data_IF_687615155787
#
_entry.id   IF_687615155787
#
_cell.length_a   1.000
_cell.length_b   1.000
_cell.length_c   1.000
_cell.angle_alpha   90.00
_cell.angle_beta   90.00
_cell.angle_gamma   90.00
#
_symmetry.space_group_name_H-M   'P 1'
#
loop_
_entity.id
_entity.type
_entity.pdbx_description
1 polymer ?
#
# COMPACT_ATOMS: atom_id res chain seq x y z
N UNK A 1 -60.02 20.13 11.54
CA UNK A 1 -59.16 19.39 10.20
C UNK A 1 -58.17 19.93 9.63
N UNK A 2 -57.81 20.96 9.75
CA UNK A 2 -56.74 21.37 9.30
C UNK A 2 -55.16 20.96 10.13
N UNK A 3 -55.06 20.68 11.35
CA UNK A 3 -53.92 20.21 12.04
C UNK A 3 -54.05 18.81 12.12
N UNK A 4 -54.60 17.86 11.47
CA UNK A 4 -54.49 16.55 10.90
C UNK A 4 -53.79 16.26 10.04
N UNK A 5 -54.35 17.32 8.96
CA UNK A 5 -53.71 17.32 7.90
C UNK A 5 -52.00 17.70 7.78
N UNK A 6 -51.43 18.63 8.44
CA UNK A 6 -50.00 19.08 8.27
C UNK A 6 -49.91 18.21 9.65
N UNK A 7 -50.05 17.23 10.09
CA UNK A 7 -49.59 16.28 10.82
C UNK A 7 -49.40 14.95 10.09
N UNK A 8 -50.31 14.67 9.31
CA UNK A 8 -50.36 13.47 7.87
C UNK A 8 -49.38 13.76 7.43
N UNK A 9 -48.92 15.16 6.89
CA UNK A 9 -48.40 15.52 5.71
C UNK A 9 -46.75 14.96 6.22
N UNK A 10 -46.42 15.57 7.73
CA UNK A 10 -44.97 15.43 7.81
C UNK A 10 -44.31 14.10 8.20
N UNK A 11 -45.43 13.10 8.64
CA UNK A 11 -45.37 11.72 8.45
C UNK A 11 -45.07 11.24 7.53
N UNK A 12 -45.30 11.52 6.22
CA UNK A 12 -45.35 11.05 5.19
C UNK A 12 -43.80 11.45 4.64
N UNK A 13 -43.48 12.65 4.81
CA UNK A 13 -42.57 13.41 4.38
C UNK A 13 -41.29 12.35 5.36
N UNK A 14 -41.38 12.17 6.71
CA UNK A 14 -40.40 11.81 7.24
C UNK A 14 -40.33 10.47 6.78
N UNK A 15 -41.38 9.43 6.94
CA UNK A 15 -41.26 8.38 5.97
C UNK A 15 -40.50 8.02 4.79
N UNK A 16 -40.74 8.86 3.92
CA UNK A 16 -40.20 9.15 2.67
C UNK A 16 -38.65 9.26 2.29
N UNK A 17 -38.66 10.22 3.54
CA UNK A 17 -36.99 10.50 3.62
C UNK A 17 -35.98 9.44 4.49
N UNK A 18 -36.74 8.70 5.49
CA UNK A 18 -36.19 7.56 5.71
C UNK A 18 -35.97 6.59 4.78
N UNK A 19 -36.88 6.16 3.80
CA UNK A 19 -37.14 5.37 2.77
C UNK A 19 -35.76 5.65 1.88
N UNK A 20 -35.56 7.06 1.17
CA UNK A 20 -34.51 7.21 0.41
C UNK A 20 -33.53 7.28 1.57
N UNK A 21 -32.78 7.50 2.38
CA UNK A 21 -31.67 7.16 2.93
C UNK A 21 -31.71 5.98 3.23
N UNK A 22 -32.18 4.96 3.71
CA UNK A 22 -32.21 3.84 3.53
C UNK A 22 -31.38 3.30 2.36
N UNK A 23 -32.34 3.36 1.60
CA UNK A 23 -31.86 2.81 0.29
C UNK A 23 -30.45 3.60 -0.42
N UNK A 24 -29.72 4.35 -0.17
CA UNK A 24 -28.45 4.99 0.07
C UNK A 24 -27.12 4.28 0.76
N UNK A 25 -27.98 4.00 1.97
CA UNK A 25 -27.32 3.22 3.15
C UNK A 25 -26.65 1.88 2.68
N UNK A 26 -28.03 1.44 2.22
CA UNK A 26 -28.12 -0.20 1.42
C UNK A 26 -26.80 0.02 0.00
N UNK A 27 -27.18 0.98 -0.39
CA UNK A 27 -26.06 1.42 -2.04
C UNK A 27 -24.64 1.30 -1.24
N UNK A 28 -24.47 2.36 -0.75
CA UNK A 28 -22.77 2.23 0.37
C UNK A 28 -22.10 1.46 0.76
N UNK A 29 -23.33 0.06 1.48
CA UNK A 29 -22.90 -0.82 2.13
C UNK A 29 -22.56 -2.10 1.36
N UNK A 30 -23.48 -2.08 0.15
CA UNK A 30 -23.10 -2.90 -1.02
C UNK A 30 -21.39 -2.24 -2.10
N UNK A 31 -21.95 -1.59 -1.84
CA UNK A 31 -19.95 -0.93 -2.44
C UNK A 31 -18.75 -1.12 -1.46
N UNK A 32 -19.07 -1.33 -0.30
CA UNK A 32 -17.87 -1.56 0.52
C UNK A 32 -17.73 -2.62 0.56
N UNK A 33 -17.91 -3.72 -0.36
CA UNK A 33 -17.68 -5.05 -0.25
C UNK A 33 -16.53 -5.55 -0.97
N UNK A 34 -16.03 -4.56 -2.01
CA UNK A 34 -14.40 -4.88 -2.60
C UNK A 34 -13.02 -4.37 -1.70
N UNK A 35 -12.90 -4.93 -0.50
CA UNK A 35 -11.67 -4.90 -0.40
C UNK A 35 -11.02 -5.96 1.01
N UNK A 36 -10.12 -5.96 1.10
CA UNK A 36 -9.80 -7.27 2.16
C UNK A 36 -10.35 -7.03 3.52
N UNK A 37 -10.52 -7.82 4.06
CA UNK A 37 -11.46 -7.81 5.68
C UNK A 37 -11.15 -7.01 6.83
N UNK A 38 -9.59 -6.28 6.47
CA UNK A 38 -8.95 -5.88 7.55
C UNK A 38 -8.20 -4.38 7.20
N UNK A 39 -8.89 -3.57 6.26
CA UNK A 39 -8.11 -2.75 5.67
C UNK A 39 -8.90 -1.49 6.22
N UNK A 40 -8.13 -0.46 6.27
CA UNK A 40 -8.33 0.96 6.99
C UNK A 40 -9.63 1.82 5.85
N UNK A 41 -9.61 0.87 4.48
CA UNK A 41 -10.56 1.53 3.56
C UNK A 41 -11.79 0.91 4.13
N UNK A 42 -12.38 -0.51 4.04
CA UNK A 42 -13.40 -1.28 4.43
C UNK A 42 -13.90 -0.40 5.68
N UNK A 43 -13.20 -0.11 6.76
CA UNK A 43 -13.65 0.12 8.27
C UNK A 43 -14.11 1.63 7.56
N UNK A 44 -13.11 2.53 7.01
CA UNK A 44 -13.84 3.90 6.87
C UNK A 44 -15.30 4.12 6.44
N UNK A 45 -15.45 3.39 4.78
CA UNK A 45 -16.57 3.35 4.03
C UNK A 45 -17.51 2.49 5.11
N UNK A 46 -17.10 1.62 5.62
CA UNK A 46 -18.19 1.19 6.56
C UNK A 46 -18.95 2.05 7.35
N UNK A 47 -18.19 3.18 8.48
CA UNK A 47 -18.68 4.09 8.90
C UNK A 47 -19.23 5.05 8.13
N UNK A 48 -18.68 5.41 7.10
CA UNK A 48 -19.42 6.37 6.15
C UNK A 48 -20.69 5.98 5.73
N UNK A 49 -20.91 4.67 5.48
CA UNK A 49 -21.89 3.92 4.86
C UNK A 49 -23.39 4.40 6.46
N UNK A 50 -22.74 3.86 7.42
CA UNK A 50 -23.59 4.37 8.54
C UNK A 50 -23.76 5.34 9.16
N UNK A 51 -23.13 6.54 8.43
CA UNK A 51 -23.20 7.88 9.18
C UNK A 51 -22.73 8.47 9.98
N UNK A 52 -21.34 7.45 10.34
CA UNK A 52 -20.57 7.62 11.56
C UNK A 52 -19.54 8.33 10.85
N UNK A 53 -19.65 9.60 10.56
CA UNK A 53 -18.82 10.59 9.58
C UNK A 53 -17.43 10.69 10.89
N UNK A 54 -17.69 11.44 12.23
CA UNK A 54 -16.60 12.10 12.89
C UNK A 54 -16.02 11.44 13.28
N UNK A 55 -16.11 9.42 13.68
CA UNK A 55 -15.37 8.52 13.62
C UNK A 55 -14.62 7.97 12.30
N UNK A 56 -15.09 8.01 11.10
CA UNK A 56 -14.53 8.18 9.76
C UNK A 56 -12.88 8.77 9.79
N UNK A 57 -13.44 10.21 10.32
CA UNK A 57 -12.36 11.25 10.00
C UNK A 57 -11.47 10.63 11.78
N UNK A 58 -11.62 10.36 12.62
CA UNK A 58 -10.98 10.19 13.51
C UNK A 58 -10.02 8.75 13.18
N UNK A 59 -10.63 7.44 12.65
CA UNK A 59 -10.00 6.68 11.92
C UNK A 59 -8.88 6.61 11.35
N UNK A 60 -9.19 8.22 10.32
CA UNK A 60 -8.21 8.66 8.98
C UNK A 60 -6.85 9.05 9.69
N UNK A 61 -7.04 10.06 10.79
CA UNK A 61 -6.46 10.45 11.16
C UNK A 61 -5.06 9.44 12.21
N UNK A 62 -5.69 8.48 13.07
CA UNK A 62 -5.31 7.58 13.60
C UNK A 62 -4.49 6.48 13.02
N UNK A 63 -4.94 6.38 11.60
CA UNK A 63 -4.12 5.55 10.52
C UNK A 63 -2.81 5.87 10.42
N UNK A 64 -3.04 7.65 10.00
CA UNK A 64 -1.70 8.31 9.83
C UNK A 64 -0.38 7.85 11.12
N UNK A 65 -1.12 8.28 11.99
CA UNK A 65 -0.44 8.50 13.63
C UNK A 65 0.02 6.62 13.88
N UNK A 66 -0.51 5.86 13.57
CA UNK A 66 -0.15 3.90 13.26
C UNK A 66 1.16 4.00 12.74
N UNK A 67 1.16 4.67 11.64
CA UNK A 67 2.31 4.70 10.69
C UNK A 67 3.39 5.58 10.58
N UNK A 68 3.76 5.97 11.73
CA UNK A 68 4.84 6.63 12.11
C UNK A 68 6.07 6.07 11.93
N UNK A 69 6.42 4.47 12.06
CA UNK A 69 7.75 3.61 11.46
C UNK A 69 8.09 4.19 9.81
N UNK A 70 6.93 4.69 9.34
CA UNK A 70 7.66 4.85 7.80
C UNK A 70 7.33 6.34 7.45
N UNK A 71 8.34 7.42 7.55
CA UNK A 71 8.06 8.71 7.56
C UNK A 71 7.45 9.42 5.55
N UNK A 72 7.95 8.23 5.02
CA UNK A 72 7.73 8.31 3.51
C UNK A 72 5.90 8.11 3.15
N UNK A 73 5.67 7.20 4.00
CA UNK A 73 4.36 7.35 3.57
C UNK A 73 3.39 8.52 3.92
N UNK A 74 3.34 9.04 4.91
CA UNK A 74 2.74 10.86 5.60
C UNK A 74 3.20 11.38 4.54
N UNK A 75 3.98 11.75 4.27
CA UNK A 75 4.82 12.84 3.09
C UNK A 75 3.81 12.42 1.83
N UNK A 76 3.29 10.83 1.24
CA UNK A 76 2.52 10.76 0.10
C UNK A 76 1.63 10.26 -0.03
N UNK A 77 0.99 10.13 0.99
CA UNK A 77 -0.26 9.74 1.90
C UNK A 77 -1.10 11.16 2.55
N UNK A 78 -0.69 12.00 2.80
CA UNK A 78 -1.43 13.30 3.63
C UNK A 78 -2.40 13.77 2.66
N UNK A 79 -1.72 14.35 1.25
CA UNK A 79 -2.94 14.87 0.28
C UNK A 79 -4.18 13.99 -0.08
N UNK A 80 -3.85 12.85 -0.17
CA UNK A 80 -5.32 11.90 -0.26
C UNK A 80 -5.73 11.72 0.96
N UNK A 81 -5.21 11.67 1.82
CA UNK A 81 -5.77 11.72 3.07
C UNK A 81 -7.05 13.01 3.64
N UNK A 82 -5.96 14.15 3.56
CA UNK A 82 -6.78 15.52 3.07
C UNK A 82 -7.94 15.61 2.30
N UNK A 83 -8.15 14.66 1.32
CA UNK A 83 -8.92 15.32 0.24
C UNK A 83 -10.42 13.68 0.79
N UNK A 84 -10.10 12.87 1.53
CA UNK A 84 -10.61 12.28 1.72
C UNK A 84 -11.35 12.38 3.08
N UNK A 85 -11.03 13.35 3.79
CA UNK A 85 -11.46 13.94 5.17
C UNK A 85 -12.20 15.13 4.35
N UNK A 86 -12.41 15.66 3.47
CA UNK A 86 -13.13 16.68 2.73
C UNK A 86 -14.14 15.82 1.94
N UNK A 87 -14.18 14.52 1.34
CA UNK A 87 -15.55 13.67 1.06
C UNK A 87 -16.16 13.90 1.87
N UNK A 88 -15.59 12.98 2.82
CA UNK A 88 -16.56 12.67 4.01
C UNK A 88 -17.28 13.98 4.27
N UNK A 89 -16.92 14.48 4.87
CA UNK A 89 -17.39 16.49 4.89
C UNK A 89 -18.62 16.50 3.86
N UNK A 90 -18.56 16.52 2.97
CA UNK A 90 -19.20 16.59 1.31
C UNK A 90 -20.32 16.08 1.72
N UNK A 91 -19.96 14.37 2.33
CA UNK A 91 -20.79 13.58 1.91
C UNK A 91 -22.08 13.53 3.43
N UNK A 92 -21.71 13.93 4.76
CA UNK A 92 -22.28 14.51 5.59
C UNK A 92 -22.92 15.60 5.20
N UNK A 93 -22.71 17.22 4.35
CA UNK A 93 -23.25 17.85 4.37
C UNK A 93 -24.33 18.10 3.15
N UNK A 94 -24.08 16.86 2.58
CA UNK A 94 -25.38 16.66 1.54
C UNK A 94 -26.62 15.49 1.68
N UNK A 95 -25.96 14.23 2.62
CA UNK A 95 -27.01 13.70 3.45
C UNK A 95 -27.63 14.31 4.94
N UNK A 96 -27.24 15.72 5.31
CA UNK A 96 -28.00 16.47 6.35
C UNK A 96 -27.96 17.67 5.70
N UNK A 97 -28.22 17.70 4.93
CA UNK A 97 -28.83 19.20 4.16
C UNK A 97 -29.91 19.81 4.99
N UNK A 98 -30.00 20.67 5.53
CA UNK A 98 -31.31 21.60 6.01
C UNK A 98 -32.42 21.75 5.39
N UNK A 99 -33.19 20.93 5.78
CA UNK A 99 -34.58 21.05 4.94
C UNK A 99 -34.44 20.28 3.37
N UNK A 100 -34.16 19.76 2.97
CA UNK A 100 -34.22 18.58 2.46
C UNK A 100 -35.56 18.45 2.23
N UNK A 101 -36.63 18.41 3.15
CA UNK A 101 -37.57 17.62 2.54
C UNK A 101 -38.73 19.30 2.10
N UNK A 102 -38.69 20.27 2.27
CA UNK A 102 -39.07 21.59 1.11
C UNK A 102 -38.25 21.38 -0.10
N UNK A 103 -37.65 20.34 -0.66
CA UNK A 103 -37.10 20.67 -2.08
C UNK A 103 -37.65 19.45 -2.90
N UNK A 104 -38.08 19.98 -4.16
CA UNK A 104 -38.59 18.68 -5.23
C UNK A 104 -37.77 17.51 -5.25
N UNK A 105 -38.73 16.35 -5.21
CA UNK A 105 -38.02 14.99 -5.33
C UNK A 105 -36.57 15.31 -6.14
N UNK A 106 -36.81 15.62 -7.60
CA UNK A 106 -35.75 15.70 -8.41
C UNK A 106 -34.28 16.74 -7.93
N UNK A 107 -34.53 16.94 -6.75
CA UNK A 107 -33.46 18.29 -6.03
C UNK A 107 -32.79 17.11 -5.12
N UNK A 108 -33.85 16.51 -4.15
CA UNK A 108 -33.51 15.80 -3.51
C UNK A 108 -33.04 14.31 -4.03
N UNK A 109 -33.02 13.78 -4.97
CA UNK A 109 -32.38 12.62 -5.56
C UNK A 109 -31.07 13.52 -6.28
N UNK A 110 -31.10 14.40 -7.09
CA UNK A 110 -29.71 15.20 -6.96
C UNK A 110 -29.14 14.91 -5.98
N UNK A 111 -29.14 15.72 -4.90
CA UNK A 111 -28.20 15.73 -3.59
C UNK A 111 -27.81 14.63 -3.25
N UNK A 112 -28.29 13.16 -2.92
CA UNK A 112 -28.44 11.76 -2.68
C UNK A 112 -27.05 11.01 -3.86
N UNK A 113 -27.09 11.69 -5.47
CA UNK A 113 -26.49 11.15 -6.53
C UNK A 113 -24.88 11.66 -5.97
N UNK A 114 -25.15 13.11 -5.57
CA UNK A 114 -23.83 13.67 -5.51
C UNK A 114 -23.04 12.77 -4.55
N UNK A 115 -24.13 12.21 -3.14
CA UNK A 115 -23.18 12.23 -2.12
C UNK A 115 -22.86 10.62 -2.60
N UNK A 116 -23.73 9.87 -3.49
CA UNK A 116 -22.53 8.43 -4.23
C UNK A 116 -21.64 8.55 -4.75
N UNK A 117 -21.74 9.97 -5.62
CA UNK A 117 -20.27 10.19 -6.77
C UNK A 117 -19.29 10.56 -5.49
N UNK A 118 -19.48 11.28 -4.77
CA UNK A 118 -18.25 11.73 -3.32
C UNK A 118 -17.83 10.02 -2.60
N UNK A 119 -18.88 9.28 -2.73
CA UNK A 119 -18.63 7.94 -1.91
C UNK A 119 -18.09 6.89 -2.43
N UNK A 120 -18.37 7.09 -4.41
CA UNK A 120 -17.29 6.57 -4.84
C UNK A 120 -15.72 7.16 -5.63
N UNK A 121 -15.56 8.31 -5.12
CA UNK A 121 -14.60 8.83 -5.26
C UNK A 121 -13.73 8.78 -3.75
N UNK A 122 -14.42 8.67 -2.44
CA UNK A 122 -13.25 8.34 -1.34
C UNK A 122 -13.31 6.85 -1.22
N UNK A 123 -13.98 6.31 -1.80
CA UNK A 123 -13.79 4.62 -2.38
C UNK A 123 -12.29 4.39 -2.67
N UNK A 124 -11.93 5.78 -4.03
CA UNK A 124 -11.01 6.02 -5.47
C UNK A 124 -9.54 6.23 -4.48
N UNK A 125 -10.14 7.17 -3.54
CA UNK A 125 -8.95 7.88 -2.90
C UNK A 125 -8.30 6.70 -1.74
N UNK A 126 -9.15 6.08 -1.22
CA UNK A 126 -8.92 5.35 -0.12
C UNK A 126 -7.78 3.70 -0.58
N UNK A 127 -8.37 3.93 -1.93
CA UNK A 127 -7.21 2.37 -2.47
C UNK A 127 -6.05 2.97 -3.19
N UNK A 128 -5.90 4.21 -3.22
CA UNK A 128 -4.86 5.07 -3.06
C UNK A 128 -3.72 5.06 -2.38
N UNK A 129 -4.55 5.39 -0.82
CA UNK A 129 -3.92 5.54 0.36
C UNK A 129 -3.33 3.92 0.68
N UNK A 130 -3.75 3.07 0.62
CA UNK A 130 -3.70 1.46 0.44
C UNK A 130 -2.46 1.23 -0.34
N UNK A 131 -2.54 1.62 -1.79
CA UNK A 131 -1.50 1.53 -2.42
C UNK A 131 -0.10 2.01 -1.83
N UNK A 132 -0.18 2.73 -2.09
CA UNK A 132 0.83 3.85 -1.17
C UNK A 132 1.88 3.41 0.56
N UNK A 133 0.59 2.95 0.99
CA UNK A 133 1.05 1.80 2.19
C UNK A 133 1.66 0.48 2.16
N UNK A 134 1.33 -0.32 1.14
CA UNK A 134 1.83 -1.60 0.52
C UNK A 134 3.19 -0.87 -0.35
N UNK A 135 3.62 -0.32 -1.17
CA UNK A 135 4.73 0.18 -1.45
C UNK A 135 5.71 0.70 -0.69
N UNK A 136 5.43 1.35 0.53
CA UNK A 136 6.32 1.92 1.36
C UNK A 136 6.70 0.47 2.10
N UNK A 137 6.01 -0.13 2.35
CA UNK A 137 6.42 -1.63 3.03
C UNK A 137 7.51 -2.44 2.16
N UNK A 138 7.05 -2.29 0.75
CA UNK A 138 7.72 -3.17 0.03
C UNK A 138 9.18 -2.52 -0.12
N UNK A 139 8.98 -0.93 -0.20
CA UNK A 139 10.56 -0.18 -0.73
C UNK A 139 11.80 -0.72 0.87
N UNK A 140 11.33 -0.80 1.89
CA UNK A 140 11.92 -1.25 2.81
C UNK A 140 12.47 -3.00 2.83
N UNK A 141 11.41 -3.83 2.27
CA UNK A 141 12.15 -5.15 2.14
C UNK A 141 13.16 -4.91 1.02
N UNK A 142 12.86 -4.09 -0.08
CA UNK A 142 13.96 -4.54 -1.13
C UNK A 142 14.87 -4.10 -0.64
N UNK A 143 15.26 -2.96 0.34
CA UNK A 143 16.03 -2.42 0.49
C UNK A 143 16.73 -2.97 1.52
N UNK A 144 16.15 -3.88 2.81
CA UNK A 144 17.03 -5.26 3.21
C UNK A 144 17.39 -6.69 2.43
N UNK A 145 16.40 -6.48 1.16
CA UNK A 145 17.27 -7.58 0.50
C UNK A 145 18.25 -7.00 -0.07
N UNK A 146 18.63 -5.83 -0.58
CA UNK A 146 19.75 -5.34 -1.30
C UNK A 146 20.95 -5.70 -0.41
N UNK A 147 21.15 -5.48 0.81
CA UNK A 147 22.14 -5.54 1.89
C UNK A 147 22.20 -6.82 2.01
N UNK A 148 21.43 -7.56 2.08
CA UNK A 148 21.72 -9.05 2.25
C UNK A 148 22.32 -9.75 0.83
N UNK A 149 21.82 -9.51 -0.05
CA UNK A 149 22.78 -9.64 -1.67
C UNK A 149 24.23 -9.33 -1.38
N UNK A 150 24.61 -8.15 -0.80
CA UNK A 150 25.60 -7.00 -0.73
C UNK A 150 26.37 -8.21 0.47
N UNK A 151 25.91 -8.25 1.53
CA UNK A 151 26.98 -9.06 2.55
C UNK A 151 27.29 -10.52 1.74
N UNK A 152 26.63 -11.30 1.24
CA UNK A 152 26.63 -12.71 0.69
C UNK A 152 27.86 -12.39 -0.60
N UNK A 153 27.72 -11.47 -1.63
CA UNK A 153 28.82 -11.53 -3.04
C UNK A 153 30.11 -10.62 -1.64
N UNK A 154 30.13 -9.77 -0.41
CA UNK A 154 31.50 -9.57 0.04
C UNK A 154 31.90 -10.81 0.77
N UNK A 155 31.16 -11.98 0.99
CA UNK A 155 31.94 -12.96 1.91
C UNK A 155 32.37 -14.13 0.36
N UNK A 156 31.84 -13.78 -0.51
CA UNK A 156 31.98 -14.64 -1.63
C UNK A 156 33.76 -13.99 -2.51
N UNK A 157 33.69 -12.76 -2.29
CA UNK A 157 34.36 -12.23 -3.02
C UNK A 157 35.89 -12.34 -2.22
N UNK A 158 35.91 -12.80 -1.04
CA UNK A 158 36.42 -12.80 0.39
C UNK A 158 37.23 -14.32 -0.24
N UNK A 159 36.27 -14.75 -0.25
CA UNK A 159 36.80 -16.27 -0.06
C UNK A 159 37.45 -16.43 -2.04
N UNK A 160 36.52 -16.08 -2.91
CA UNK A 160 37.83 -16.18 -4.08
C UNK A 160 38.79 -15.52 -3.83
N UNK A 161 39.15 -14.45 -3.00
CA UNK A 161 40.67 -14.15 -3.28
C UNK A 161 41.48 -14.34 -2.41
N UNK A 162 40.96 -15.19 -1.28
CA UNK A 162 41.46 -16.21 -0.63
C UNK A 162 42.17 -17.28 -1.26
N UNK A 163 40.93 -17.80 -2.05
CA UNK A 163 40.94 -19.12 -3.16
C UNK A 163 42.69 -18.68 -4.22
N UNK A 164 42.24 -17.48 -5.05
CA UNK A 164 43.42 -17.28 -5.41
C UNK A 164 44.57 -16.45 -5.20
N UNK A 165 44.63 -16.51 -3.65
CA UNK A 165 46.00 -16.25 -2.97
C UNK A 165 46.88 -17.72 -2.68
N UNK A 166 45.83 -18.33 -2.04
CA UNK A 166 46.48 -20.13 -1.92
C UNK A 166 46.80 -20.82 -2.98
N UNK A 167 46.04 -20.55 -4.69
CA UNK A 167 46.42 -21.26 -5.91
C UNK A 167 47.81 -20.52 -6.18
N UNK A 168 47.63 -19.03 -6.37
CA UNK A 168 48.96 -18.47 -6.14
C UNK A 168 50.15 -18.88 -5.43
N UNK A 169 49.84 -18.65 -4.31
CA UNK A 169 50.98 -19.31 -3.34
C UNK A 169 51.67 -20.59 -3.18
N UNK A 170 50.81 -21.60 -3.50
CA UNK A 170 51.33 -23.19 -3.41
C UNK A 170 51.28 -23.75 -4.60
N UNK A 171 50.09 -23.50 -5.70
CA UNK A 171 50.33 -24.13 -6.96
C UNK A 171 51.49 -23.95 -7.63
N UNK A 172 51.40 -22.40 -8.17
CA UNK A 172 52.84 -21.61 -8.71
C UNK A 172 53.96 -22.10 -8.18
N UNK A 173 54.43 -22.19 -7.35
CA UNK A 173 55.80 -22.68 -6.95
C UNK A 173 56.11 -24.26 -7.00
N UNK A 174 54.84 -24.73 -6.32
CA UNK A 174 55.50 -26.18 -6.66
C UNK A 174 55.30 -27.20 -8.41
N UNK A 175 54.40 -25.92 -8.89
CA UNK A 175 54.55 -26.46 -10.93
C UNK A 175 55.69 -25.55 -11.36
N UNK A 176 56.37 -24.31 -10.47
CA UNK A 176 58.13 -24.52 -11.72
C UNK A 176 58.75 -25.45 -10.76
N UNK A 177 58.99 -25.85 -9.56
CA UNK A 177 59.88 -27.04 -8.82
C UNK A 177 59.86 -28.23 -10.14
N UNK A 178 58.20 -28.71 -10.07
CA UNK A 178 58.26 -30.08 -11.25
C UNK A 178 58.70 -29.76 -12.99
N UNK A 179 58.08 -28.83 -13.69
CA UNK A 179 58.69 -28.08 -14.44
C UNK A 179 60.41 -28.32 -14.49
N UNK A 180 60.93 -27.19 -13.62
CA UNK A 180 62.63 -27.01 -13.40
C UNK A 180 62.82 -28.52 -13.48
N UNK A 181 62.69 -29.42 -12.44
CA UNK A 181 63.19 -31.11 -12.02
C UNK A 181 62.35 -32.02 -13.43
N UNK A 182 61.77 -31.61 -14.44
CA UNK A 182 61.24 -32.15 -15.34
C UNK A 182 62.46 -31.89 -16.26
N UNK A 183 62.40 -30.27 -16.63
CA UNK A 183 63.40 -30.36 -17.63
C UNK A 183 64.74 -30.39 -17.38
N UNK A 184 65.46 -30.55 -15.80
CA UNK A 184 66.96 -30.95 -15.67
C UNK A 184 67.00 -32.46 -15.73
N UNK A 185 65.76 -33.82 -15.85
CA UNK A 185 65.95 -35.01 -15.87
C UNK A 185 66.02 -34.93 -17.62
N UNK A 186 65.65 -34.50 -18.78
CA UNK A 186 65.41 -34.43 -19.49
C UNK A 186 66.23 -33.87 -20.51
N UNK A 187 67.51 -33.14 -19.80
CA UNK A 187 68.08 -32.29 -20.12
C UNK A 187 69.88 -33.67 -20.02
N UNK A 188 69.51 -34.42 -18.94
CA UNK A 188 70.22 -35.62 -18.46
C UNK A 188 69.89 -36.60 -19.46
N UNK A 189 68.94 -36.57 -19.48
CA UNK A 189 68.67 -37.98 -20.45
C UNK A 189 69.28 -37.43 -22.03
N UNK A 190 69.10 -36.67 -21.98
CA UNK A 190 69.76 -36.26 -23.75
C UNK A 190 71.44 -35.71 -23.74
N UNK A 191 71.57 -35.43 -22.81
CA UNK A 191 73.20 -35.57 -22.48
C UNK A 191 73.58 -37.05 -22.07
N UNK A 192 72.96 -37.96 -21.33
CA UNK A 192 73.46 -39.53 -21.55
C UNK A 192 73.36 -40.11 -22.60
N UNK A 193 72.18 -39.97 -23.52
CA UNK A 193 72.20 -40.70 -24.92
C UNK A 193 72.46 -39.92 -26.24
N UNK A 194 73.34 -38.27 -25.98
CA UNK A 194 74.31 -38.27 -26.92
C UNK A 194 75.70 -38.31 -26.38
N UNK A 195 76.36 -39.44 -25.44
CA UNK A 195 77.39 -40.01 -25.08
C UNK A 195 78.22 -38.99 -24.56
N UNK A 196 78.03 -37.53 -24.47
CA UNK A 196 79.09 -36.66 -23.10
C UNK A 196 78.91 -36.98 -21.58
#
# INVERSE_FOLDING_TARGET
MAKNLDVALKVAEAHQEREMNSKISQRMRASVSEGGPNSVRATVLSMVANENYAKAVEELRAYVESRNEFPQFRFRAERYLAYAVDLINAIKAKRSFPGVQHLSMSKQQELHDRAMEHFEDLKVTLRKVDHIDKEVKLDDVRSTVWVVKALIYSVFAVLVLGFLLELSKGVLPAATIVVDDGFGRLINFAFDKLGL
#
